data_IF_910231577646
#
_entry.id   IF_910231577646
#
_cell.length_a   1.000
_cell.length_b   1.000
_cell.length_c   1.000
_cell.angle_alpha   90.00
_cell.angle_beta   90.00
_cell.angle_gamma   90.00
#
_symmetry.space_group_name_H-M   'P 1'
#
loop_
_entity.id
_entity.type
_entity.pdbx_description
1 polymer ?
#
# COMPACT_ATOMS: atom_id res chain seq x y z
N UNK A 1 28.82 22.41 -22.58
CA UNK A 1 29.28 22.03 -21.13
C UNK A 1 27.77 22.06 -20.56
N UNK A 2 27.61 20.77 -19.87
CA UNK A 2 25.49 20.98 -19.16
C UNK A 2 26.33 21.47 -17.94
N UNK A 3 25.34 22.37 -17.42
CA UNK A 3 25.55 23.23 -16.01
C UNK A 3 24.67 22.19 -15.37
N UNK A 4 25.31 21.56 -13.93
CA UNK A 4 25.27 20.81 -13.28
C UNK A 4 23.58 20.23 -12.32
N UNK A 5 23.57 19.46 -12.53
CA UNK A 5 21.93 18.95 -12.40
C UNK A 5 22.53 19.06 -10.59
N UNK A 6 21.28 19.89 -9.74
CA UNK A 6 21.13 19.69 -8.55
C UNK A 6 19.77 18.93 -7.98
N UNK A 7 20.06 18.01 -7.10
CA UNK A 7 19.04 17.10 -6.64
C UNK A 7 18.61 17.75 -5.27
N UNK A 8 17.75 18.39 -5.09
CA UNK A 8 17.11 19.03 -4.01
C UNK A 8 16.46 17.63 -3.51
N UNK A 9 16.96 16.96 -2.43
CA UNK A 9 16.09 15.80 -1.77
C UNK A 9 15.21 16.53 -0.89
N UNK A 10 14.34 16.54 -1.05
CA UNK A 10 12.67 16.82 -0.02
C UNK A 10 12.16 15.75 0.56
N UNK A 11 12.66 14.62 0.86
CA UNK A 11 12.09 13.38 1.72
C UNK A 11 13.08 13.92 2.91
N UNK A 12 12.33 13.97 4.16
CA UNK A 12 13.29 13.91 5.39
C UNK A 12 13.75 12.53 5.14
N UNK A 13 14.93 12.35 5.58
CA UNK A 13 15.49 10.74 5.42
C UNK A 13 15.35 10.07 6.83
N UNK A 14 15.10 11.08 7.78
CA UNK A 14 14.82 10.39 8.82
C UNK A 14 16.27 10.55 9.84
N UNK A 15 15.89 10.02 11.31
CA UNK A 15 16.41 10.65 12.26
C UNK A 15 17.87 9.37 12.04
N UNK A 16 19.05 9.82 12.12
CA UNK A 16 20.33 8.45 11.93
C UNK A 16 20.45 7.73 13.65
N UNK A 17 19.79 8.25 14.91
CA UNK A 17 18.83 7.97 15.83
C UNK A 17 17.70 7.81 15.91
N UNK A 18 17.05 7.13 16.90
CA UNK A 18 15.67 7.14 17.12
C UNK A 18 15.39 7.41 18.65
N UNK A 19 15.37 8.14 19.39
CA UNK A 19 14.92 8.68 20.28
C UNK A 19 13.50 8.16 20.20
N UNK A 20 12.86 7.64 21.68
CA UNK A 20 12.10 7.14 22.18
C UNK A 20 11.37 8.47 22.16
N UNK A 21 10.19 7.83 21.84
CA UNK A 21 8.89 9.55 21.64
C UNK A 21 8.49 9.72 23.25
N UNK A 22 8.62 8.54 24.10
CA UNK A 22 8.00 8.89 25.23
C UNK A 22 8.71 8.72 26.05
N UNK A 23 9.03 9.25 27.69
CA UNK A 23 9.58 8.60 28.73
C UNK A 23 10.75 9.88 28.92
N UNK A 24 11.66 9.05 30.16
CA UNK A 24 12.61 9.91 30.44
C UNK A 24 13.87 9.91 29.75
N UNK A 25 14.20 9.46 28.80
CA UNK A 25 14.93 10.19 27.59
C UNK A 25 14.72 11.10 26.71
N UNK A 26 13.20 11.23 26.26
CA UNK A 26 13.00 11.61 25.02
C UNK A 26 12.63 13.06 24.82
N UNK A 27 13.79 13.78 24.20
CA UNK A 27 13.74 15.28 24.05
C UNK A 27 14.67 16.15 25.11
N UNK A 28 14.78 17.19 25.47
CA UNK A 28 15.20 17.61 26.09
C UNK A 28 14.43 17.92 26.87
N UNK A 29 15.53 18.39 28.58
CA UNK A 29 14.96 18.50 29.91
C UNK A 29 14.21 19.72 30.16
N UNK A 30 13.44 19.44 31.12
CA UNK A 30 12.28 20.71 30.89
C UNK A 30 10.77 20.90 30.00
N UNK A 31 10.46 19.52 29.43
CA UNK A 31 9.44 19.99 28.58
C UNK A 31 8.37 19.67 29.03
N UNK A 32 7.98 19.47 29.86
CA UNK A 32 6.36 19.05 30.60
C UNK A 32 7.11 19.07 32.07
N UNK A 33 5.64 18.73 32.94
CA UNK A 33 5.07 18.68 34.45
C UNK A 33 5.94 17.23 34.31
N UNK A 34 6.46 17.26 35.79
CA UNK A 34 7.09 16.31 36.63
C UNK A 34 5.83 14.72 36.41
N UNK A 35 6.23 13.76 36.05
CA UNK A 35 5.28 12.79 35.63
C UNK A 35 4.46 12.91 34.22
N UNK A 36 4.82 13.39 33.57
CA UNK A 36 4.38 13.46 32.16
C UNK A 36 5.45 13.23 31.40
N UNK A 37 5.14 12.08 30.15
CA UNK A 37 6.27 12.24 28.81
C UNK A 37 5.89 13.43 28.11
N UNK A 38 6.66 13.29 27.39
CA UNK A 38 6.88 14.03 26.18
C UNK A 38 6.09 14.03 25.27
N UNK A 39 5.06 15.08 25.02
CA UNK A 39 4.18 14.35 23.46
C UNK A 39 4.88 14.74 22.26
N UNK A 40 5.98 15.39 22.21
CA UNK A 40 7.05 15.03 20.80
C UNK A 40 6.50 14.05 20.21
N UNK A 41 5.81 14.45 18.61
CA UNK A 41 5.63 13.42 17.74
C UNK A 41 7.07 12.38 17.25
N UNK A 42 6.61 11.71 17.58
CA UNK A 42 7.97 10.68 16.77
C UNK A 42 7.76 10.24 15.44
N UNK A 43 8.67 11.05 14.54
CA UNK A 43 8.65 10.81 13.62
C UNK A 43 9.84 9.25 13.30
N UNK A 44 8.54 8.20 12.75
CA UNK A 44 9.35 7.08 11.95
C UNK A 44 9.63 7.84 10.58
N UNK A 45 11.21 7.48 10.74
CA UNK A 45 11.66 7.95 9.45
C UNK A 45 10.73 6.32 8.14
N UNK A 46 10.65 6.43 6.88
CA UNK A 46 9.97 5.94 5.87
C UNK A 46 10.97 4.74 5.98
N UNK A 47 11.00 3.25 5.68
CA UNK A 47 11.33 2.44 6.14
C UNK A 47 11.34 1.76 4.80
N UNK A 48 9.72 1.11 4.41
CA UNK A 48 9.70 0.57 2.79
C UNK A 48 8.93 1.57 2.32
N UNK A 49 9.77 1.73 1.11
CA UNK A 49 8.54 2.41 0.34
C UNK A 49 7.84 1.29 -0.72
N UNK A 50 6.72 0.86 -1.44
CA UNK A 50 6.59 -0.19 -2.13
C UNK A 50 6.11 1.21 -3.54
N UNK A 51 6.35 0.59 -4.69
CA UNK A 51 6.34 1.44 -5.85
C UNK A 51 6.02 0.35 -7.35
N UNK A 52 5.10 0.59 -8.03
CA UNK A 52 4.91 -0.05 -9.03
C UNK A 52 4.28 1.13 -10.41
N UNK A 53 4.50 0.78 -11.80
CA UNK A 53 4.27 2.11 -12.49
C UNK A 53 2.49 1.60 -12.94
N UNK A 54 2.26 2.87 -13.34
CA UNK A 54 0.85 2.63 -13.63
C UNK A 54 1.09 3.44 -15.54
N UNK A 55 1.33 2.55 -16.17
CA UNK A 55 1.51 3.72 -18.17
C UNK A 55 3.04 3.73 -17.82
N UNK A 56 3.48 4.81 -17.67
CA UNK A 56 4.43 5.61 -17.48
C UNK A 56 4.38 6.29 -16.40
N UNK A 57 3.39 7.14 -15.75
CA UNK A 57 3.55 7.52 -13.93
C UNK A 57 3.85 6.04 -12.85
N UNK A 58 3.80 6.67 -12.21
CA UNK A 58 4.43 6.23 -10.64
C UNK A 58 3.23 6.03 -9.85
N UNK A 59 3.18 5.06 -9.31
CA UNK A 59 2.44 4.83 -8.34
C UNK A 59 3.07 4.28 -6.79
N UNK A 60 2.94 4.91 -5.51
CA UNK A 60 3.96 4.10 -4.29
C UNK A 60 3.00 4.45 -3.54
N UNK A 61 3.35 3.78 -2.45
CA UNK A 61 2.81 4.35 -0.86
C UNK A 61 3.95 4.09 0.29
N UNK A 62 4.00 4.36 0.99
CA UNK A 62 4.24 4.87 2.20
C UNK A 62 4.43 3.32 3.12
N UNK A 63 4.87 2.09 3.61
CA UNK A 63 4.65 1.63 4.35
C UNK A 63 3.52 1.98 5.62
N UNK A 64 1.91 1.58 5.81
CA UNK A 64 1.00 2.15 6.57
C UNK A 64 0.50 3.35 6.51
N UNK A 65 0.99 3.93 4.99
CA UNK A 65 0.45 5.65 4.67
C UNK A 65 -0.15 5.60 3.64
N UNK A 66 -0.35 6.94 2.65
CA UNK A 66 -0.86 7.18 1.87
C UNK A 66 -0.66 6.16 0.76
N UNK A 67 -1.65 6.57 -0.70
CA UNK A 67 -0.79 6.16 -1.97
C UNK A 67 -0.47 7.59 -2.23
N UNK A 68 0.51 7.74 -3.27
CA UNK A 68 1.01 9.01 -4.03
C UNK A 68 0.86 8.70 -5.59
N UNK A 69 1.15 9.38 -6.49
CA UNK A 69 0.65 9.71 -7.71
C UNK A 69 1.86 10.28 -8.06
N UNK A 70 2.49 10.21 -9.27
CA UNK A 70 3.12 10.72 -9.80
C UNK A 70 3.71 10.46 -11.43
N UNK A 71 2.87 12.00 -12.02
CA UNK A 71 2.46 11.96 -13.20
C UNK A 71 4.01 12.10 -14.17
N UNK A 72 5.14 10.98 -15.16
CA UNK A 72 5.62 11.34 -15.68
C UNK A 72 5.86 12.50 -17.04
N UNK A 73 5.03 13.06 -17.43
CA UNK A 73 5.06 14.81 -18.18
C UNK A 73 5.38 16.04 -17.42
N UNK A 74 5.09 15.08 -16.03
CA UNK A 74 5.62 17.04 -15.00
C UNK A 74 6.98 16.42 -14.84
N UNK A 75 7.15 17.99 -14.67
CA UNK A 75 8.82 18.39 -14.36
C UNK A 75 9.63 17.62 -13.12
N UNK A 76 10.75 17.25 -13.04
CA UNK A 76 11.34 16.26 -12.31
C UNK A 76 11.24 17.21 -11.13
N UNK A 77 11.05 18.08 -10.69
CA UNK A 77 11.05 19.25 -9.88
C UNK A 77 9.57 19.14 -9.30
N UNK A 78 8.28 18.30 -9.96
CA UNK A 78 7.41 18.36 -9.00
C UNK A 78 7.07 17.41 -8.62
N UNK A 79 6.38 17.20 -7.03
CA UNK A 79 6.42 16.15 -5.89
C UNK A 79 5.10 15.59 -6.53
N UNK A 80 5.05 14.27 -5.90
CA UNK A 80 4.48 13.41 -6.50
C UNK A 80 2.57 13.70 -5.23
N UNK A 81 1.77 13.21 -6.23
CA UNK A 81 0.53 14.04 -5.04
C UNK A 81 -0.40 13.06 -4.54
N UNK A 82 -0.94 13.62 -3.55
CA UNK A 82 -1.70 12.09 -2.96
C UNK A 82 -2.74 11.43 -4.07
N UNK A 83 -3.02 10.21 -3.79
CA UNK A 83 -3.85 9.44 -5.05
C UNK A 83 -5.51 10.21 -4.55
N UNK A 84 -5.62 10.67 -3.35
CA UNK A 84 -6.94 10.60 -3.24
C UNK A 84 -7.15 12.79 -3.49
N UNK A 85 -6.09 13.50 -3.69
CA UNK A 85 -6.50 14.26 -4.15
C UNK A 85 -6.44 14.90 -5.44
N UNK A 86 -6.63 13.40 -6.30
CA UNK A 86 -6.50 13.81 -8.25
C UNK A 86 -7.81 13.83 -8.64
N UNK A 87 -7.99 14.67 -9.69
CA UNK A 87 -9.70 14.88 -9.80
C UNK A 87 -10.67 13.21 -9.83
N UNK A 88 -11.49 13.44 -9.43
CA UNK A 88 -12.35 11.96 -9.58
C UNK A 88 -12.53 10.92 -8.54
N UNK A 89 -10.58 11.62 -7.71
CA UNK A 89 -10.56 10.51 -6.91
C UNK A 89 -11.46 10.04 -6.14
N UNK A 90 -11.83 9.00 -5.65
CA UNK A 90 -13.10 8.63 -4.54
C UNK A 90 -12.89 7.32 -4.13
N UNK A 91 -13.16 6.98 -2.48
CA UNK A 91 -12.98 6.20 -1.51
C UNK A 91 -11.64 5.54 -1.80
N UNK A 92 -10.49 6.21 -1.92
CA UNK A 92 -8.88 5.66 -2.11
C UNK A 92 -8.74 5.70 -0.45
N UNK A 93 -8.17 4.63 -0.56
CA UNK A 93 -7.74 3.79 0.88
C UNK A 93 -6.80 4.91 1.70
N UNK A 94 -6.94 5.16 2.85
CA UNK A 94 -5.68 6.61 3.04
C UNK A 94 -4.56 5.99 3.88
N UNK A 95 -4.80 4.33 4.30
CA UNK A 95 -3.60 3.58 5.06
C UNK A 95 -3.85 2.40 4.19
N UNK A 96 -2.30 2.34 3.98
CA UNK A 96 -1.76 1.07 2.91
C UNK A 96 -1.20 0.22 3.35
N UNK A 97 -0.91 -1.38 3.49
CA UNK A 97 0.40 -1.81 3.80
C UNK A 97 1.40 -1.68 2.70
N UNK A 98 0.43 -2.50 1.50
CA UNK A 98 1.56 -2.43 0.79
C UNK A 98 0.41 -2.53 -0.97
N UNK A 99 1.07 -1.33 -1.73
CA UNK A 99 0.21 -2.08 -3.13
C UNK A 99 1.05 -2.71 -4.16
N UNK A 100 0.63 -3.30 -5.01
CA UNK A 100 0.98 -3.66 -6.29
C UNK A 100 -0.12 -3.63 -7.93
N UNK A 101 0.52 -3.82 -8.74
CA UNK A 101 -0.81 -4.48 -9.89
C UNK A 101 -0.71 -5.40 -10.13
N UNK A 102 -2.03 -5.70 -10.66
CA UNK A 102 -2.12 -7.20 -10.88
C UNK A 102 -1.70 -7.05 -13.13
N UNK A 103 -1.49 -8.26 -13.50
CA UNK A 103 -1.31 -8.47 -14.68
C UNK A 103 -2.72 -7.98 -15.65
N UNK A 104 -4.00 -7.55 -15.12
CA UNK A 104 -4.76 -7.20 -15.62
C UNK A 104 -4.89 -5.52 -15.36
N UNK A 105 -4.21 -5.27 -14.82
CA UNK A 105 -4.07 -3.95 -14.39
C UNK A 105 -4.91 -2.76 -13.54
N UNK A 106 -5.52 -3.84 -12.97
CA UNK A 106 -6.09 -3.60 -11.31
C UNK A 106 -5.05 -2.79 -10.29
N UNK A 107 -4.84 -1.75 -10.10
CA UNK A 107 -4.67 -1.15 -8.79
C UNK A 107 -4.54 -1.97 -7.75
N UNK A 108 -4.17 -2.69 -6.72
CA UNK A 108 -4.55 -3.44 -5.59
C UNK A 108 -3.77 -2.90 -4.27
N UNK A 109 -4.79 -2.56 -3.40
CA UNK A 109 -4.05 -2.52 -1.95
C UNK A 109 -4.31 -3.41 -0.64
N UNK A 110 -3.00 -3.84 -0.25
CA UNK A 110 -3.04 -4.94 0.43
C UNK A 110 -2.72 -4.67 1.93
N UNK A 111 -3.78 -4.64 3.07
CA UNK A 111 -3.87 -4.38 4.54
C UNK A 111 -3.81 -2.78 4.51
N UNK A 112 -5.29 -2.65 4.52
CA UNK A 112 -5.85 -0.92 3.98
C UNK A 112 -7.36 -0.97 4.64
N UNK A 113 -7.02 0.40 4.70
CA UNK A 113 -8.34 1.48 5.00
C UNK A 113 -9.72 0.60 4.19
N UNK A 114 -10.95 0.17 4.92
CA UNK A 114 -11.97 -0.31 4.68
C UNK A 114 -13.34 0.47 3.92
N UNK A 115 -13.47 0.08 3.29
CA UNK A 115 -14.66 0.83 2.39
C UNK A 115 -16.31 1.05 3.37
N UNK A 116 -16.44 2.50 3.62
CA UNK A 116 -17.83 2.21 3.94
C UNK A 116 -18.97 3.64 3.92
N UNK A 117 -19.87 3.30 3.19
CA UNK A 117 -20.72 3.78 2.81
C UNK A 117 -20.87 4.59 3.06
N UNK A 118 -21.42 4.59 4.59
CA UNK A 118 -22.27 5.23 5.61
C UNK A 118 -21.25 6.93 5.98
N UNK A 119 -19.55 6.73 5.64
CA UNK A 119 -18.75 7.66 5.95
C UNK A 119 -18.86 9.13 4.97
N UNK A 120 -20.21 8.78 4.15
CA UNK A 120 -20.47 10.33 3.20
C UNK A 120 -19.10 10.32 2.25
N UNK A 121 -19.33 10.89 0.71
CA UNK A 121 -18.62 11.38 -0.26
C UNK A 121 -17.72 11.98 -0.13
N UNK A 122 -16.16 12.23 -0.58
CA UNK A 122 -15.75 11.60 -1.46
C UNK A 122 -15.05 10.71 -0.62
N UNK A 123 -15.10 10.64 0.38
CA UNK A 123 -14.18 9.62 1.22
C UNK A 123 -14.49 8.09 1.64
N UNK A 124 -15.93 7.72 1.68
CA UNK A 124 -15.97 6.29 2.03
C UNK A 124 -15.09 5.44 2.79
N UNK A 125 -14.72 6.38 3.51
CA UNK A 125 -13.82 5.14 4.20
C UNK A 125 -13.79 4.75 5.96
N UNK A 126 -13.71 3.71 6.59
CA UNK A 126 -14.03 2.84 7.69
C UNK A 126 -12.84 3.08 8.10
N UNK A 127 -12.58 2.07 9.08
CA UNK A 127 -11.11 1.79 9.93
C UNK A 127 -10.43 0.99 8.84
N UNK A 128 -9.34 0.74 9.51
CA UNK A 128 -8.06 0.37 9.05
C UNK A 128 -8.23 -1.79 9.39
N UNK A 129 -8.26 -2.28 8.28
CA UNK A 129 -7.71 -3.66 8.18
C UNK A 129 -7.17 -4.55 7.93
N UNK A 130 -6.41 -5.05 8.80
CA UNK A 130 -4.85 -5.53 8.31
C UNK A 130 -5.11 -7.08 7.19
N UNK A 131 -5.97 -7.12 7.08
CA UNK A 131 -6.44 -9.16 6.20
C UNK A 131 -6.85 -8.10 5.03
N UNK A 132 -7.62 -6.80 5.02
CA UNK A 132 -8.33 -6.48 3.25
C UNK A 132 -7.73 -6.41 2.31
N UNK A 133 -8.12 -6.45 0.89
CA UNK A 133 -7.50 -6.49 -0.09
C UNK A 133 -8.41 -5.46 -0.45
N UNK A 134 -7.95 -4.78 -1.29
CA UNK A 134 -9.14 -3.69 -2.18
C UNK A 134 -8.48 -3.42 -3.66
N UNK A 135 -8.87 -3.19 -4.51
CA UNK A 135 -8.90 -2.37 -5.78
C UNK A 135 -9.66 -1.57 -6.51
N UNK A 136 -8.92 -0.66 -7.15
CA UNK A 136 -9.69 0.33 -8.19
C UNK A 136 -10.18 -0.36 -9.10
N UNK A 137 -11.24 0.90 -9.98
CA UNK A 137 -11.73 0.45 -11.06
C UNK A 137 -10.89 0.00 -12.10
N UNK A 138 -11.06 -0.87 -13.07
CA UNK A 138 -10.38 -0.68 -14.07
C UNK A 138 -12.05 -0.84 -15.51
N UNK A 139 -12.02 0.27 -16.27
CA UNK A 139 -12.98 0.52 -17.30
C UNK A 139 -12.99 -0.19 -18.50
N UNK A 140 -13.70 -0.86 -18.53
CA UNK A 140 -13.47 -1.85 -20.06
C UNK A 140 -13.06 -1.04 -21.44
N UNK A 141 -13.66 -0.08 -21.64
CA UNK A 141 -13.47 0.67 -22.65
C UNK A 141 -12.60 2.00 -22.28
N UNK A 142 -12.30 2.59 -21.28
CA UNK A 142 -11.18 3.51 -21.00
C UNK A 142 -9.61 2.72 -20.01
N UNK A 143 -10.06 1.57 -19.60
CA UNK A 143 -8.67 1.26 -18.79
C UNK A 143 -8.84 1.59 -17.05
N UNK A 144 -7.80 1.29 -16.63
CA UNK A 144 -7.11 1.11 -15.05
C UNK A 144 -7.11 2.68 -14.72
N UNK A 145 -8.66 2.94 -14.22
CA UNK A 145 -8.92 3.90 -12.97
C UNK A 145 -8.00 4.05 -11.65
N UNK A 146 -6.97 4.11 -11.05
CA UNK A 146 -6.43 3.86 -10.11
C UNK A 146 -6.75 5.20 -8.82
N UNK A 147 -7.80 6.29 -9.73
CA UNK A 147 -8.11 6.87 -8.40
C UNK A 147 -9.45 6.44 -7.72
N UNK A 148 -10.38 5.38 -8.62
CA UNK A 148 -11.58 4.96 -8.32
C UNK A 148 -11.67 3.96 -7.70
N UNK A 149 -11.77 3.95 -6.56
CA UNK A 149 -12.45 2.94 -5.65
C UNK A 149 -13.27 2.11 -4.77
N UNK A 150 -14.17 3.16 -5.19
CA UNK A 150 -15.98 3.21 -4.65
C UNK A 150 -16.51 1.45 -5.80
N UNK A 151 -16.54 1.11 -4.73
CA UNK A 151 -17.70 0.01 -5.33
C UNK A 151 -19.20 0.00 -5.52
N UNK A 152 -19.45 -0.35 -7.31
CA UNK A 152 -20.97 0.09 -7.57
C UNK A 152 -20.77 -0.97 -8.21
N UNK A 153 -22.62 -0.59 -8.26
CA UNK A 153 -22.85 -2.31 -9.42
C UNK A 153 -22.67 -2.22 -10.86
N UNK A 154 -21.46 -1.04 -11.58
CA UNK A 154 -21.89 -0.73 -12.92
C UNK A 154 -19.58 -0.56 -13.08
N UNK A 155 -19.19 -0.71 -12.01
CA UNK A 155 -18.03 -0.82 -12.11
C UNK A 155 -17.04 -2.06 -11.60
N UNK A 156 -15.64 -2.01 -11.82
CA UNK A 156 -15.19 -3.29 -11.15
C UNK A 156 -14.17 -3.06 -10.03
N UNK A 157 -14.14 -1.26 -9.02
CA UNK A 157 -13.76 -1.52 -7.87
C UNK A 157 -14.58 -2.57 -6.41
N UNK A 158 -13.47 -3.10 -6.15
CA UNK A 158 -13.96 -4.10 -4.84
C UNK A 158 -13.15 -4.29 -3.87
N UNK A 159 -13.33 -5.24 -3.02
CA UNK A 159 -13.04 -5.84 -1.83
C UNK A 159 -13.07 -7.10 -1.12
N UNK A 160 -12.02 -7.43 -0.73
CA UNK A 160 -11.94 -8.89 -0.35
C UNK A 160 -11.69 -8.83 0.94
N UNK A 161 -11.57 -9.78 2.19
CA UNK A 161 -11.09 -9.98 3.16
C UNK A 161 -11.10 -11.07 3.03
N UNK A 162 -8.73 -11.81 3.54
CA UNK A 162 -8.45 -12.60 3.57
C UNK A 162 -9.13 -13.65 4.69
N UNK A 163 -9.25 -14.88 4.69
CA UNK A 163 -9.71 -15.68 5.72
C UNK A 163 -8.55 -16.06 7.05
N UNK A 164 -7.53 -15.84 6.23
CA UNK A 164 -6.06 -16.76 7.34
C UNK A 164 -5.21 -15.46 7.83
N UNK A 165 -4.82 -15.25 8.74
CA UNK A 165 -3.71 -14.71 9.34
C UNK A 165 -4.15 -13.49 10.07
N UNK A 166 -3.51 -12.72 10.81
CA UNK A 166 -3.40 -11.81 11.50
C UNK A 166 -3.41 -10.46 10.41
N UNK A 167 -2.55 -10.38 9.30
CA UNK A 167 -1.77 -9.07 9.30
C UNK A 167 -1.64 -10.22 7.53
N UNK A 168 -1.79 -9.10 6.07
CA UNK A 168 -0.68 -9.04 5.32
C UNK A 168 0.89 -8.48 5.69
N UNK A 169 1.76 -9.47 5.15
CA UNK A 169 2.98 -9.71 5.36
C UNK A 169 3.05 -8.95 3.61
N UNK A 170 3.31 -9.93 2.32
CA UNK A 170 3.72 -9.59 1.56
C UNK A 170 2.75 -9.91 0.36
N UNK A 171 2.97 -9.41 -0.78
CA UNK A 171 2.08 -9.56 -2.63
C UNK A 171 3.48 -9.49 -3.47
N UNK A 172 3.03 -10.38 -4.18
CA UNK A 172 3.36 -10.51 -5.71
C UNK A 172 2.63 -10.56 -6.91
N UNK A 173 2.43 -10.04 -7.80
CA UNK A 173 1.75 -10.19 -8.81
C UNK A 173 2.43 -10.89 -9.81
N UNK A 174 1.97 -12.50 -10.12
CA UNK A 174 2.58 -12.73 -11.23
C UNK A 174 1.53 -13.01 -12.44
N UNK A 175 2.02 -13.48 -13.41
CA UNK A 175 1.40 -13.43 -14.62
C UNK A 175 -0.23 -13.98 -14.43
N UNK A 176 -0.66 -14.84 -13.83
CA UNK A 176 -2.20 -15.40 -13.66
C UNK A 176 -2.86 -15.00 -12.11
N UNK A 177 -2.44 -14.67 -11.60
CA UNK A 177 -2.39 -14.42 -9.98
C UNK A 177 -1.64 -13.60 -8.90
N UNK A 178 -2.58 -13.27 -8.10
CA UNK A 178 -1.86 -12.27 -7.07
C UNK A 178 -1.35 -12.96 -6.01
N UNK A 179 -0.17 -13.46 -5.87
CA UNK A 179 -0.31 -14.13 -4.23
C UNK A 179 0.14 -13.43 -3.39
N UNK A 180 -0.63 -13.75 -1.75
CA UNK A 180 -0.35 -12.67 -0.57
C UNK A 180 -0.02 -13.46 0.45
N UNK A 181 0.76 -13.09 1.06
CA UNK A 181 1.56 -13.78 2.34
C UNK A 181 0.49 -12.69 3.19
N UNK A 182 0.65 -13.76 4.05
CA UNK A 182 0.23 -13.04 5.93
C UNK A 182 1.15 -14.03 6.34
N UNK A 183 0.96 -13.45 7.91
CA UNK A 183 1.77 -14.00 8.77
C UNK A 183 2.01 -15.61 8.83
N UNK A 184 0.73 -16.17 8.66
CA UNK A 184 0.73 -17.41 8.64
C UNK A 184 0.43 -18.49 7.52
N UNK A 185 0.24 -17.47 5.88
CA UNK A 185 -0.75 -18.19 5.48
C UNK A 185 -0.29 -17.65 3.92
N UNK A 186 -0.24 -18.81 2.84
CA UNK A 186 -0.26 -18.04 1.50
C UNK A 186 -1.49 -18.26 1.00
N UNK A 187 -2.32 -17.19 0.19
CA UNK A 187 -3.36 -16.99 -0.55
C UNK A 187 -3.25 -16.66 -2.00
N UNK A 188 -3.80 -17.52 -3.04
CA UNK A 188 -3.63 -16.99 -4.37
C UNK A 188 -5.08 -15.76 -4.52
N UNK A 189 -4.99 -14.78 -5.19
CA UNK A 189 -6.26 -13.91 -5.77
C UNK A 189 -5.84 -14.09 -7.11
N UNK A 190 -7.46 -14.42 -7.98
CA UNK A 190 -7.00 -14.74 -9.15
C UNK A 190 -8.24 -14.01 -9.85
N UNK A 191 -7.65 -13.43 -10.73
CA UNK A 191 -9.02 -12.69 -11.74
C UNK A 191 -9.96 -13.56 -12.49
N UNK A 192 -11.30 -13.78 -11.90
CA UNK A 192 -12.62 -14.33 -12.22
C UNK A 192 -13.21 -13.66 -13.85
N UNK A 193 -13.07 -12.57 -14.14
CA UNK A 193 -13.58 -11.72 -15.14
C UNK A 193 -15.22 -11.96 -15.11
N UNK A 194 -15.91 -12.15 -13.94
CA UNK A 194 -17.30 -12.38 -13.98
C UNK A 194 -18.16 -10.96 -12.33
N UNK A 195 -18.52 -10.99 -12.99
CA UNK A 195 -19.43 -10.43 -11.37
C UNK A 195 -18.46 -10.41 -9.85
N UNK A 196 -17.77 -10.97 -9.60
CA UNK A 196 -16.95 -11.27 -8.70
C UNK A 196 -15.91 -10.81 -9.61
N UNK A 197 -15.01 -9.88 -9.35
CA UNK A 197 -13.66 -9.60 -10.08
C UNK A 197 -12.83 -10.26 -9.98
N UNK A 198 -12.41 -10.91 -8.78
CA UNK A 198 -11.14 -11.50 -7.96
C UNK A 198 -11.81 -12.66 -7.14
N UNK A 199 -11.71 -13.99 -7.12
CA UNK A 199 -11.41 -14.97 -6.22
C UNK A 199 -10.53 -15.04 -5.40
N UNK A 200 -10.58 -15.72 -4.21
CA UNK A 200 -9.33 -15.93 -3.17
C UNK A 200 -9.40 -17.34 -3.27
N UNK A 201 -8.14 -18.00 -3.29
CA UNK A 201 -7.93 -19.28 -2.70
C UNK A 201 -6.66 -19.77 -1.83
N UNK A 202 -7.27 -20.14 -0.97
CA UNK A 202 -5.88 -20.56 -0.18
C UNK A 202 -5.24 -21.95 -0.49
N UNK A 203 -3.97 -21.45 -0.98
CA UNK A 203 -3.05 -22.17 -1.21
C UNK A 203 -2.19 -23.16 0.00
N UNK A 204 -1.90 -22.49 1.38
CA UNK A 204 -0.97 -23.38 1.98
C UNK A 204 -1.34 -22.21 3.20
N UNK A 205 -1.57 -23.18 4.62
CA UNK A 205 -1.67 -22.86 5.59
C UNK A 205 -0.12 -22.95 6.95
N UNK A 206 0.38 -22.68 7.73
CA UNK A 206 1.45 -22.91 8.03
C UNK A 206 2.57 -22.48 7.55
N UNK A 207 2.62 -21.05 6.77
CA UNK A 207 3.41 -20.87 6.29
C UNK A 207 4.29 -19.52 6.50
N UNK A 208 5.07 -18.65 6.86
CA UNK A 208 5.43 -17.77 7.33
C UNK A 208 6.57 -16.87 6.29
N UNK A 209 6.63 -15.70 6.14
CA UNK A 209 7.34 -14.79 5.58
C UNK A 209 8.06 -13.74 6.44
N UNK A 210 9.45 -13.78 6.30
CA UNK A 210 10.24 -12.95 7.40
C UNK A 210 9.84 -11.43 6.47
N UNK A 211 9.83 -11.09 5.54
CA UNK A 211 9.81 -9.47 5.36
C UNK A 211 8.92 -9.53 3.96
N UNK A 212 8.54 -7.79 3.90
CA UNK A 212 7.49 -7.65 2.54
C UNK A 212 8.52 -7.85 1.13
N UNK A 213 9.79 -7.99 0.65
CA UNK A 213 10.79 -7.75 -0.26
C UNK A 213 11.26 -9.18 -0.17
N UNK A 214 11.05 -10.22 0.39
CA UNK A 214 12.05 -11.23 0.11
C UNK A 214 11.24 -12.23 -0.94
N UNK A 215 10.38 -11.97 -1.54
CA UNK A 215 9.60 -12.50 -2.66
C UNK A 215 10.42 -12.34 -4.01
N UNK A 216 10.41 -13.66 -4.46
CA UNK A 216 11.16 -13.48 -6.18
C UNK A 216 10.54 -14.03 -6.84
N UNK A 217 10.08 -13.97 -8.06
CA UNK A 217 9.52 -14.47 -9.35
C UNK A 217 10.86 -15.16 -10.32
N UNK A 218 10.69 -16.85 -10.87
CA UNK A 218 12.28 -16.69 -11.50
C UNK A 218 11.23 -18.03 -11.73
N UNK A 219 11.52 -18.06 -13.72
CA UNK A 219 11.11 -19.39 -14.42
C UNK A 219 10.16 -19.85 -14.27
N UNK A 220 8.78 -19.07 -13.84
CA UNK A 220 7.25 -20.08 -13.47
C UNK A 220 7.42 -20.16 -12.02
N UNK A 221 8.66 -20.24 -11.10
CA UNK A 221 8.71 -20.41 -9.85
C UNK A 221 9.19 -19.13 -9.08
N UNK A 222 8.22 -19.36 -7.48
CA UNK A 222 8.34 -17.88 -6.54
C UNK A 222 9.24 -18.91 -5.46
N UNK A 223 10.09 -17.94 -5.11
CA UNK A 223 11.01 -18.64 -4.08
C UNK A 223 10.60 -17.30 -2.98
N UNK A 224 10.87 -17.71 -1.81
CA UNK A 224 10.52 -16.49 -0.85
C UNK A 224 11.33 -17.13 0.72
N UNK A 225 11.56 -16.09 1.34
CA UNK A 225 12.29 -16.10 2.53
C UNK A 225 11.67 -16.74 3.60
N UNK A 226 11.17 -17.78 4.27
CA UNK A 226 10.45 -17.72 5.52
C UNK A 226 10.80 -17.67 6.76
N UNK A 227 10.39 -17.46 8.45
CA UNK A 227 11.10 -17.61 9.58
C UNK A 227 11.70 -18.60 10.12
N UNK A 228 10.93 -19.89 9.44
CA UNK A 228 11.87 -20.82 9.83
C UNK A 228 12.44 -21.67 8.70
N UNK A 229 13.74 -22.48 8.79
CA UNK A 229 14.37 -22.75 7.86
C UNK A 229 14.03 -23.61 6.69
#
# INVERSE_FOLDING_TARGET
GGTGISIACQITTGFATVTAGYGWGAGAWSRGAWGSGSSTPVYFPARLIFQDKFNNDLVFNIQGSFIYYWIFTSSFNTRAVLLSAIPGAVAVPQQVTKILFSAQGFLLALGCTNYDATAGAPNYLGSFDPLLVRWANVDPDIGPEPENWQPTLTNTAGFLRLQAGSQIVAGLSTKQEVLIWTDISLTSLQFLGTSEVFGQSLIANAITIMAPNVVVPANNVVYWMGNDK
#
